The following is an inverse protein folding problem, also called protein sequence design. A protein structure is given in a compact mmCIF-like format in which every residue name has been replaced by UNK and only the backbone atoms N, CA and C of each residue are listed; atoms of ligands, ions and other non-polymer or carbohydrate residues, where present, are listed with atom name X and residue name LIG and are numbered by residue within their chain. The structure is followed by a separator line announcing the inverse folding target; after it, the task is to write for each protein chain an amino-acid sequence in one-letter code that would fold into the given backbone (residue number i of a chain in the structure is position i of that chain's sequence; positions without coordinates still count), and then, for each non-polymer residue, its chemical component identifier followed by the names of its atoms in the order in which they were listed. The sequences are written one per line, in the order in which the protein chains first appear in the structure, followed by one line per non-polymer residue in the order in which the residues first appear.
data_IF_527210593227
#
_entry.id   IF_527210593227
#
_cell.length_a   1.000
_cell.length_b   1.000
_cell.length_c   1.000
_cell.angle_alpha   90.00
_cell.angle_beta   90.00
_cell.angle_gamma   90.00
#
_symmetry.space_group_name_H-M   'P 1'
#
loop_
_entity.id
_entity.type
_entity.pdbx_description
1 polymer ?
#
# COMPACT_ATOMS: atom_id res chain seq x y z
N UNK A 1 14.94 -6.60 -10.25
CA UNK A 1 14.26 -7.55 -9.21
C UNK A 1 14.00 -9.07 -9.43
N UNK A 2 14.04 -9.90 -8.85
CA UNK A 2 13.93 -11.18 -9.23
C UNK A 2 13.54 -12.11 -8.21
N UNK A 3 12.27 -12.91 -8.16
CA UNK A 3 12.07 -14.14 -7.73
C UNK A 3 12.90 -15.06 -7.03
N UNK A 4 13.08 -15.49 -5.98
CA UNK A 4 14.10 -16.56 -5.97
C UNK A 4 13.14 -17.97 -5.36
N UNK A 5 13.13 -18.72 -5.88
CA UNK A 5 12.19 -20.22 -5.41
C UNK A 5 13.28 -20.92 -4.83
N UNK A 6 12.58 -21.62 -3.65
CA UNK A 6 12.94 -22.62 -2.91
C UNK A 6 13.41 -24.06 -3.77
N UNK A 7 14.04 -24.83 -3.14
CA UNK A 7 14.23 -26.22 -3.89
C UNK A 7 13.34 -26.94 -3.22
N UNK A 8 12.26 -27.97 -4.19
CA UNK A 8 11.23 -28.64 -3.33
C UNK A 8 11.75 -30.33 -2.26
N UNK A 9 12.59 -29.56 -1.07
CA UNK A 9 13.00 -30.53 0.00
C UNK A 9 12.01 -30.90 0.81
N UNK A 10 10.84 -30.05 1.05
CA UNK A 10 9.73 -30.37 2.00
C UNK A 10 8.58 -29.84 1.31
N UNK A 11 7.10 -30.38 1.76
CA UNK A 11 6.17 -29.65 1.33
C UNK A 11 5.47 -28.42 1.36
N UNK A 12 5.91 -27.34 2.13
CA UNK A 12 5.90 -25.93 2.68
C UNK A 12 7.04 -25.12 1.58
N UNK A 13 8.46 -25.92 0.92
CA UNK A 13 9.58 -25.51 0.40
C UNK A 13 8.75 -25.65 -0.90
N UNK A 14 8.11 -26.50 -1.35
CA UNK A 14 7.62 -27.16 -3.11
C UNK A 14 7.06 -25.58 -3.63
N UNK A 15 6.38 -25.33 -2.91
CA UNK A 15 5.92 -23.45 -4.04
C UNK A 15 6.36 -22.35 -2.94
N UNK A 16 6.82 -22.76 -2.33
CA UNK A 16 7.70 -21.25 -1.47
C UNK A 16 8.54 -20.55 -2.34
N UNK A 17 8.42 -19.03 -2.22
CA UNK A 17 9.51 -17.86 -2.78
C UNK A 17 9.84 -17.20 -2.01
N UNK A 18 10.57 -15.73 -2.17
CA UNK A 18 11.18 -14.90 -1.49
C UNK A 18 11.87 -13.95 -3.26
N UNK A 19 11.72 -12.40 -2.42
CA UNK A 19 12.28 -11.55 -3.15
C UNK A 19 14.02 -12.02 -2.84
N UNK A 20 14.57 -11.22 -3.58
CA UNK A 20 16.02 -11.71 -4.22
C UNK A 20 17.06 -10.74 -3.05
N UNK A 21 16.15 -9.58 -3.07
CA UNK A 21 16.70 -8.25 -2.27
C UNK A 21 18.02 -7.57 -2.93
N UNK A 22 18.35 -7.65 -3.80
CA UNK A 22 19.01 -7.25 -4.70
C UNK A 22 19.55 -5.89 -4.75
N UNK A 23 18.24 -5.46 -4.54
CA UNK A 23 17.75 -3.71 -4.90
C UNK A 23 18.44 -2.87 -3.50
N UNK A 24 18.62 -3.59 -2.42
CA UNK A 24 19.08 -3.28 -0.35
C UNK A 24 20.28 -2.82 -0.84
N UNK A 25 20.59 -1.59 -0.76
CA UNK A 25 21.68 -1.38 -0.30
C UNK A 25 22.12 -1.37 1.30
N UNK A 26 21.40 -1.38 2.13
CA UNK A 26 21.76 -1.67 3.65
C UNK A 26 20.79 -2.28 4.08
N UNK A 27 20.87 -2.99 5.31
CA UNK A 27 20.23 -4.03 5.98
C UNK A 27 20.08 -3.05 6.91
N UNK A 28 20.56 -2.82 7.68
CA UNK A 28 20.16 -1.94 9.08
C UNK A 28 19.89 -0.36 8.84
N UNK A 29 18.48 -0.26 9.76
CA UNK A 29 17.78 1.35 9.31
C UNK A 29 18.32 2.51 9.95
N UNK A 30 18.33 3.82 9.67
CA UNK A 30 18.70 4.91 10.33
C UNK A 30 17.83 5.01 11.70
N UNK A 31 18.82 4.94 12.61
CA UNK A 31 18.07 4.80 14.14
C UNK A 31 17.27 6.15 14.70
N UNK A 32 17.34 7.22 14.11
CA UNK A 32 16.87 8.34 14.36
C UNK A 32 15.12 8.63 13.55
N UNK A 33 15.49 7.51 12.83
CA UNK A 33 14.04 7.85 12.09
C UNK A 33 13.46 6.31 12.45
N UNK A 34 13.79 5.64 13.79
CA UNK A 34 12.89 4.55 13.87
C UNK A 34 11.99 4.72 15.32
N UNK A 35 10.56 4.50 15.27
CA UNK A 35 9.90 4.12 16.60
C UNK A 35 9.56 2.65 16.53
N UNK A 36 8.94 3.06 18.50
CA UNK A 36 8.94 1.48 18.62
C UNK A 36 6.98 1.35 18.25
N UNK A 37 7.13 0.14 17.72
CA UNK A 37 5.30 -0.34 17.35
C UNK A 37 4.87 -1.03 17.83
N UNK A 38 3.89 -0.59 18.80
CA UNK A 38 3.07 -1.54 19.73
C UNK A 38 2.00 -2.37 18.77
N UNK A 39 1.76 -3.99 18.87
CA UNK A 39 0.58 -4.29 18.18
C UNK A 39 -0.33 -5.06 18.97
N UNK A 40 -1.57 -3.89 18.24
CA UNK A 40 -3.05 -3.71 19.47
C UNK A 40 -3.93 -5.34 19.28
N UNK A 41 -3.00 -5.79 18.27
CA UNK A 41 -3.94 -7.96 18.08
C UNK A 41 -5.54 -7.21 17.53
N UNK A 42 -5.81 -5.89 16.67
CA UNK A 42 -6.78 -5.75 16.63
C UNK A 42 -8.21 -5.52 17.25
N UNK A 43 -7.51 -5.28 18.40
CA UNK A 43 -8.16 -4.18 19.35
C UNK A 43 -8.24 -2.62 19.18
N UNK A 44 -9.40 -2.17 19.35
CA UNK A 44 -9.67 -0.84 19.38
C UNK A 44 -9.23 -0.21 20.86
N UNK A 45 -9.68 1.41 21.15
CA UNK A 45 -9.15 2.23 22.18
C UNK A 45 -10.18 1.55 23.45
N UNK A 46 -10.80 1.03 23.22
CA UNK A 46 -11.85 0.09 24.42
C UNK A 46 -11.33 -1.22 24.73
N UNK A 47 -10.64 -1.42 23.97
CA UNK A 47 -9.96 -3.05 24.25
C UNK A 47 -10.61 -3.98 23.43
N UNK A 48 -11.84 -3.60 22.43
CA UNK A 48 -12.77 -4.65 21.83
C UNK A 48 -11.84 -5.06 20.56
N UNK A 49 -12.06 -6.58 20.13
CA UNK A 49 -11.72 -6.40 18.77
C UNK A 49 -12.65 -6.02 17.80
N UNK A 50 -12.15 -5.52 16.68
CA UNK A 50 -12.61 -4.52 16.00
C UNK A 50 -12.57 -4.91 14.32
N UNK A 51 -11.17 -5.92 14.42
CA UNK A 51 -10.33 -6.31 13.12
C UNK A 51 -10.01 -7.92 13.68
N UNK A 52 -10.97 -9.35 13.32
CA UNK A 52 -10.77 -10.22 13.65
C UNK A 52 -9.55 -10.63 12.78
N UNK A 53 -8.78 -11.85 13.45
CA UNK A 53 -7.66 -12.58 12.70
C UNK A 53 -6.34 -11.71 12.92
N UNK A 54 -6.35 -11.14 13.38
CA UNK A 54 -4.86 -10.29 13.62
C UNK A 54 -4.21 -10.68 15.44
N UNK A 55 -3.03 -10.38 15.17
CA UNK A 55 -1.87 -10.76 16.42
C UNK A 55 -0.88 -11.97 16.44
N UNK A 56 0.35 -12.08 17.41
CA UNK A 56 1.01 -12.68 17.18
C UNK A 56 2.37 -11.74 15.66
N UNK A 57 3.07 -12.90 15.59
CA UNK A 57 4.10 -12.43 14.17
C UNK A 57 5.25 -11.60 14.82
N UNK A 58 6.25 -11.57 13.65
CA UNK A 58 7.73 -10.96 14.49
C UNK A 58 7.20 -9.68 15.20
N UNK A 59 8.37 -9.20 15.77
CA UNK A 59 8.76 -7.85 16.68
C UNK A 59 8.97 -7.13 15.25
N UNK A 60 8.35 -5.93 14.83
CA UNK A 60 8.75 -4.63 13.95
C UNK A 60 8.60 -3.54 15.20
N UNK A 61 10.16 -2.59 14.10
CA UNK A 61 9.60 -1.33 14.03
C UNK A 61 9.38 -0.55 13.39
N UNK A 62 8.93 0.67 13.65
CA UNK A 62 7.79 1.27 12.70
C UNK A 62 9.30 2.58 11.88
N UNK A 63 9.45 2.57 11.03
CA UNK A 63 10.40 3.50 10.08
C UNK A 63 9.40 4.60 9.74
N UNK A 64 9.07 6.17 10.14
CA UNK A 64 8.79 7.26 9.84
C UNK A 64 9.19 7.53 8.31
N UNK A 65 8.27 7.27 7.92
CA UNK A 65 8.29 8.36 6.19
C UNK A 65 7.53 9.39 5.64
N UNK A 66 8.04 10.26 5.00
CA UNK A 66 7.64 11.59 4.90
C UNK A 66 6.51 11.46 3.95
N UNK A 67 5.21 11.66 4.35
CA UNK A 67 4.42 11.63 3.14
C UNK A 67 4.12 12.78 2.46
N UNK A 68 4.78 14.09 3.41
CA UNK A 68 4.35 15.35 3.34
C UNK A 68 5.13 16.24 2.52
N UNK A 69 6.56 16.25 2.21
CA UNK A 69 7.52 16.82 1.53
C UNK A 69 7.52 18.19 1.55
N UNK A 70 6.35 18.95 1.80
CA UNK A 70 6.44 20.38 1.45
C UNK A 70 7.01 21.27 1.81
N UNK A 71 7.59 20.77 3.19
CA UNK A 71 8.52 21.63 3.65
C UNK A 71 9.69 21.44 3.03
N UNK A 72 10.38 20.70 2.03
CA UNK A 72 11.43 20.63 1.44
C UNK A 72 11.85 21.26 0.36
N UNK A 73 11.15 22.39 -0.03
CA UNK A 73 10.78 22.39 -1.62
C UNK A 73 11.99 23.57 -1.56
N UNK A 74 12.78 23.05 -3.24
CA UNK A 74 13.64 24.09 -3.60
C UNK A 74 15.15 22.72 -2.90
N UNK A 75 15.16 21.38 -1.91
CA UNK A 75 16.15 21.32 -1.26
C UNK A 75 16.60 20.30 -2.16
N UNK A 76 17.46 19.97 -2.75
CA UNK A 76 17.58 19.10 -3.38
C UNK A 76 18.50 17.73 -2.21
N UNK A 77 17.80 16.51 -2.57
CA UNK A 77 18.59 15.46 -1.67
C UNK A 77 19.07 14.04 -1.95
N UNK A 78 20.04 14.10 -1.59
CA UNK A 78 20.61 12.34 -2.50
C UNK A 78 20.17 11.45 -2.16
N UNK A 79 19.93 10.25 -2.75
CA UNK A 79 19.39 8.85 -2.14
C UNK A 79 20.83 8.13 -1.81
N UNK A 80 20.95 8.26 0.05
CA UNK A 80 21.48 7.44 0.66
C UNK A 80 21.91 6.14 0.51
N UNK A 81 20.60 5.42 0.85
CA UNK A 81 20.31 3.79 0.67
C UNK A 81 19.15 3.69 0.18
N UNK A 82 18.81 2.20 -0.45
CA UNK A 82 17.12 1.67 -0.54
C UNK A 82 17.29 0.67 0.52
N UNK A 83 16.34 0.68 1.15
CA UNK A 83 15.90 -0.11 2.86
C UNK A 83 15.13 -0.98 2.47
N UNK A 84 14.96 -2.50 3.02
CA UNK A 84 13.55 -3.25 3.43
C UNK A 84 12.61 -2.52 4.55
N UNK A 85 11.83 -2.29 5.01
CA UNK A 85 10.78 -2.15 5.65
C UNK A 85 9.79 -3.33 5.98
N UNK A 86 9.77 -3.52 6.87
CA UNK A 86 8.72 -5.02 7.31
C UNK A 86 7.11 -4.39 7.81
N UNK A 87 7.31 -3.32 7.64
CA UNK A 87 5.56 -2.69 7.60
C UNK A 87 4.89 -2.54 6.08
N UNK A 88 5.59 -2.42 5.07
CA UNK A 88 4.88 -2.08 4.03
C UNK A 88 5.70 -3.32 2.96
N UNK A 89 4.96 -3.33 2.12
CA UNK A 89 5.42 -4.08 0.60
C UNK A 89 6.27 -3.35 0.04
N UNK A 90 6.88 -2.51 -0.17
CA UNK A 90 7.05 -1.19 -0.44
C UNK A 90 8.64 -1.29 0.00
N UNK A 91 10.07 -0.98 -1.13
CA UNK A 91 11.52 -0.49 -0.16
C UNK A 91 10.73 0.96 0.14
N UNK A 92 11.58 1.02 1.11
CA UNK A 92 11.84 2.67 1.07
C UNK A 92 13.47 2.71 0.99
N UNK A 93 13.58 4.21 0.35
CA UNK A 93 14.53 5.04 0.01
C UNK A 93 14.58 5.74 1.39
N UNK A 94 16.34 5.94 2.16
CA UNK A 94 16.36 7.07 3.14
C UNK A 94 17.37 8.17 1.96
N UNK A 95 16.48 9.17 2.19
CA UNK A 95 17.53 10.44 1.17
C UNK A 95 18.39 11.54 2.75
N UNK A 96 19.42 12.32 2.27
CA UNK A 96 20.15 13.40 2.89
C UNK A 96 20.20 14.33 2.08
N UNK A 97 19.38 15.45 2.60
CA UNK A 97 18.88 16.93 2.25
C UNK A 97 20.18 17.36 2.32
N UNK A 98 20.25 18.37 1.39
CA UNK A 98 21.37 19.35 1.45
C UNK A 98 21.37 20.41 2.72
N UNK A 99 20.42 20.59 3.37
CA UNK A 99 20.61 20.79 4.88
C UNK A 99 21.02 19.87 5.77
N UNK A 100 21.46 18.67 5.74
CA UNK A 100 21.89 17.69 7.34
C UNK A 100 20.70 17.14 6.87
N UNK A 101 19.39 17.41 6.77
CA UNK A 101 18.35 16.25 7.12
C UNK A 101 18.30 15.20 6.55
N UNK A 102 18.18 13.74 7.53
CA UNK A 102 17.59 12.85 6.90
C UNK A 102 16.13 12.44 6.75
N UNK A 103 15.30 11.85 5.85
CA UNK A 103 13.71 11.29 5.89
C UNK A 103 14.13 10.11 5.03
N UNK A 104 12.68 9.35 5.40
CA UNK A 104 12.43 8.20 4.28
C UNK A 104 11.41 8.54 3.48
N UNK A 105 11.71 7.67 1.97
CA UNK A 105 10.42 8.13 1.25
C UNK A 105 10.06 6.37 0.43
N UNK A 106 9.09 6.20 -0.16
CA UNK A 106 8.66 5.45 -0.53
C UNK A 106 9.54 5.04 -1.86
N UNK A 107 10.22 4.26 -2.11
CA UNK A 107 11.75 3.70 -3.42
C UNK A 107 10.62 4.04 -4.56
N UNK A 108 10.53 4.78 -5.17
CA UNK A 108 10.12 4.02 -7.06
C UNK A 108 10.59 3.45 -7.61
N UNK A 109 10.38 2.95 -8.48
CA UNK A 109 10.95 2.16 -9.35
C UNK A 109 11.96 2.72 -10.51
N UNK A 110 12.78 2.24 -10.27
CA UNK A 110 14.23 2.92 -11.29
C UNK A 110 15.09 3.68 -10.26
N UNK A 111 14.55 4.10 -9.17
CA UNK A 111 15.70 5.14 -8.20
C UNK A 111 16.65 4.35 -7.88
N UNK A 112 17.76 4.93 -7.67
CA UNK A 112 19.48 3.68 -7.83
C UNK A 112 20.10 4.73 -6.54
N UNK A 113 21.00 4.24 -6.09
CA UNK A 113 21.75 4.99 -4.60
C UNK A 113 22.95 6.17 -5.64
N UNK A 114 22.79 7.00 -4.69
CA UNK A 114 23.36 8.30 -5.57
C UNK A 114 22.53 9.43 -6.47
N UNK A 115 21.39 8.63 -6.78
CA UNK A 115 20.82 9.37 -7.69
C UNK A 115 19.88 11.21 -6.75
N UNK A 116 19.90 12.73 -7.13
CA UNK A 116 19.39 13.49 -6.53
C UNK A 116 17.62 13.45 -6.40
N UNK A 117 16.68 13.70 -5.71
CA UNK A 117 15.44 13.93 -5.75
C UNK A 117 15.29 15.29 -5.47
N UNK A 118 14.43 15.83 -5.90
CA UNK A 118 13.95 17.87 -5.26
C UNK A 118 11.87 17.42 -5.23
N UNK A 119 11.62 18.38 -4.43
CA UNK A 119 10.61 18.59 -4.14
C UNK A 119 10.44 20.42 -5.02
N UNK A 120 9.01 20.86 -5.21
CA UNK A 120 8.57 21.76 -5.34
C UNK A 120 8.03 22.24 -6.96
N UNK A 121 7.31 22.74 -7.00
CA UNK A 121 6.78 23.21 -8.69
C UNK A 121 7.73 23.33 -9.67
N UNK A 122 8.70 23.37 -9.66
CA UNK A 122 10.19 23.75 -10.79
C UNK A 122 10.89 22.44 -10.44
N UNK A 123 10.78 21.24 -9.88
CA UNK A 123 11.28 19.84 -9.81
C UNK A 123 11.01 19.57 -10.91
N UNK A 124 12.22 18.99 -11.56
CA UNK A 124 11.94 18.30 -12.66
C UNK A 124 11.22 16.57 -12.86
N UNK A 125 10.24 16.59 -14.25
CA UNK A 125 9.65 15.16 -13.97
C UNK A 125 10.57 14.06 -14.10
N UNK A 126 11.20 13.49 -12.96
CA UNK A 126 12.43 12.40 -12.68
C UNK A 126 11.78 11.84 -11.82
N UNK A 127 11.68 10.15 -11.88
CA UNK A 127 11.11 9.50 -10.81
C UNK A 127 11.72 9.65 -9.38
N UNK A 128 10.77 10.36 -8.36
CA UNK A 128 11.25 10.13 -6.78
C UNK A 128 11.07 11.42 -6.94
N UNK A 129 10.87 12.69 -7.77
CA UNK A 129 10.46 13.93 -7.64
C UNK A 129 9.20 14.19 -6.89
N UNK A 130 8.80 15.56 -6.16
CA UNK A 130 7.20 15.75 -5.54
C UNK A 130 6.61 16.99 -5.70
N UNK A 131 5.79 16.97 -6.98
CA UNK A 131 5.52 17.91 -7.39
C UNK A 131 3.95 18.46 -7.47
N UNK A 132 3.28 19.02 -6.88
CA UNK A 132 1.82 19.43 -7.62
C UNK A 132 1.13 19.24 -8.67
N UNK A 133 0.28 18.67 -8.48
CA UNK A 133 -0.79 17.58 -10.08
C UNK A 133 -0.54 18.76 -11.06
N UNK A 134 -0.91 20.16 -10.54
CA UNK A 134 -0.74 21.28 -11.82
C UNK A 134 0.59 21.53 -12.44
N UNK A 135 1.57 21.13 -12.10
CA UNK A 135 3.38 21.01 -12.63
C UNK A 135 3.61 19.61 -13.40
N UNK A 136 2.59 18.73 -12.86
CA UNK A 136 3.08 17.65 -13.55
C UNK A 136 2.22 17.16 -14.72
N UNK A 137 2.60 16.51 -15.84
CA UNK A 137 2.24 16.76 -17.45
C UNK A 137 0.97 15.69 -17.51
N UNK A 138 0.25 15.45 -18.35
CA UNK A 138 -1.16 14.37 -18.21
C UNK A 138 -0.55 13.50 -19.00
N UNK A 139 -0.81 12.27 -18.66
CA UNK A 139 -0.17 10.86 -19.14
C UNK A 139 0.79 10.71 -18.33
N UNK A 140 1.54 11.42 -17.51
CA UNK A 140 2.59 11.00 -16.66
C UNK A 140 2.28 10.10 -15.61
N UNK A 141 2.97 9.11 -15.02
CA UNK A 141 2.75 7.81 -14.19
C UNK A 141 3.18 8.35 -12.80
N UNK A 142 2.65 8.33 -11.58
CA UNK A 142 2.49 8.80 -9.97
C UNK A 142 2.35 8.14 -9.38
N UNK A 143 3.05 8.67 -8.25
CA UNK A 143 2.18 7.52 -6.92
C UNK A 143 2.57 8.32 -5.66
N UNK A 144 1.76 7.78 -4.77
CA UNK A 144 1.98 8.70 -3.45
C UNK A 144 1.35 9.96 -3.19
N UNK A 145 0.19 9.94 -3.65
CA UNK A 145 -1.01 10.86 -3.90
C UNK A 145 -2.01 11.29 -3.11
N UNK A 146 -1.40 12.99 -2.84
CA UNK A 146 -2.90 13.53 -1.90
C UNK A 146 -4.02 13.77 -2.09
N UNK A 147 -4.94 13.27 -1.32
CA UNK A 147 -6.31 13.27 -1.53
C UNK A 147 -6.46 15.29 -1.45
N UNK A 148 -6.48 15.26 -0.19
CA UNK A 148 -6.54 17.07 0.04
C UNK A 148 -5.08 17.76 0.52
N UNK A 149 -4.84 19.32 -0.18
CA UNK A 149 -3.48 19.83 0.08
C UNK A 149 -3.15 19.59 1.06
N UNK A 150 -1.63 19.61 1.70
CA UNK A 150 -1.15 18.89 2.91
C UNK A 150 -1.42 17.92 3.58
N UNK A 151 -2.62 17.50 3.01
CA UNK A 151 -3.07 15.95 4.05
C UNK A 151 -2.09 14.62 3.96
N UNK A 152 -0.84 15.06 2.78
CA UNK A 152 -0.13 13.84 2.93
C UNK A 152 -0.77 12.92 1.98
N UNK A 153 0.40 11.74 1.65
CA UNK A 153 0.16 11.10 0.33
C UNK A 153 -0.87 9.94 1.14
N UNK A 154 -1.84 9.49 0.31
CA UNK A 154 -2.87 8.20 0.98
C UNK A 154 -3.21 7.40 0.08
N UNK A 155 -3.07 7.50 -1.79
CA UNK A 155 -3.46 6.64 -2.54
C UNK A 155 -1.75 6.37 -3.48
N UNK A 156 -1.51 4.85 -3.77
CA UNK A 156 -0.68 4.41 -4.27
C UNK A 156 0.32 4.47 -3.64
N UNK A 157 0.74 4.04 -2.69
CA UNK A 157 1.93 3.94 -1.73
C UNK A 157 1.89 1.76 -1.48
N UNK A 158 1.54 1.39 -1.91
CA UNK A 158 2.04 -0.17 -1.68
C UNK A 158 2.95 -0.39 -3.09
N UNK A 159 3.60 -1.68 -3.05
CA UNK A 159 4.42 -2.51 -3.83
C UNK A 159 4.29 -1.96 -5.44
N UNK A 160 4.58 -1.84 -6.49
CA UNK A 160 4.19 -1.60 -8.07
C UNK A 160 2.96 -0.99 -8.14
N UNK A 161 2.51 -0.22 -7.50
CA UNK A 161 1.54 0.89 -7.63
C UNK A 161 1.42 1.90 -8.41
N UNK A 162 0.59 2.11 -8.61
CA UNK A 162 0.91 3.18 -10.02
C UNK A 162 -0.66 3.98 -10.05
N UNK A 163 -0.47 5.59 -10.53
CA UNK A 163 -1.90 5.94 -10.65
C UNK A 163 -1.23 6.91 -11.99
N UNK A 164 -1.94 7.07 -13.15
CA UNK A 164 -2.20 7.72 -14.42
C UNK A 164 -2.81 9.49 -14.16
N UNK A 165 -1.95 10.21 -14.37
CA UNK A 165 -2.58 11.46 -14.47
C UNK A 165 -3.33 11.91 -16.02
N UNK A 166 -4.93 11.85 -16.34
CA UNK A 166 -5.69 11.78 -17.70
C UNK A 166 -5.30 12.85 -18.06
N UNK A 167 -6.42 13.74 -17.38
CA UNK A 167 -6.59 14.80 -17.53
C UNK A 167 -6.56 16.08 -16.55
N UNK A 168 -6.40 17.21 -17.02
CA UNK A 168 -6.35 18.42 -16.05
C UNK A 168 -7.65 19.28 -16.47
N UNK A 169 -8.89 19.74 -15.43
CA UNK A 169 -10.01 20.32 -15.78
C UNK A 169 -10.66 21.25 -14.69
N UNK A 170 -10.55 22.44 -14.90
CA UNK A 170 -10.77 23.47 -14.09
C UNK A 170 -9.58 23.51 -12.82
N UNK A 171 -10.05 23.46 -11.32
CA UNK A 171 -9.33 23.31 -10.49
C UNK A 171 -8.90 21.63 -10.31
N UNK A 172 -9.45 20.68 -11.28
CA UNK A 172 -9.55 19.27 -10.39
C UNK A 172 -8.43 18.98 -11.97
N UNK A 173 -6.99 17.83 -11.07
CA UNK A 173 -6.87 16.53 -12.08
C UNK A 173 -7.50 15.30 -11.90
N UNK A 174 -7.72 15.05 -13.25
CA UNK A 174 -8.62 13.43 -13.59
C UNK A 174 -7.51 12.68 -13.03
N UNK A 175 -7.33 11.75 -12.09
CA UNK A 175 -6.67 10.19 -11.98
C UNK A 175 -7.35 9.40 -12.31
N UNK A 176 -6.11 7.96 -13.15
CA UNK A 176 -7.04 7.05 -13.10
C UNK A 176 -6.23 5.91 -12.51
N UNK A 177 -6.86 5.44 -11.17
CA UNK A 177 -6.50 4.74 -10.14
C UNK A 177 -6.18 3.22 -11.06
N UNK A 178 -5.39 2.46 -9.93
CA UNK A 178 -5.11 0.98 -10.45
C UNK A 178 -7.06 -0.08 -10.57
N UNK A 179 -7.56 0.66 -9.92
CA UNK A 179 -8.71 -0.52 -9.84
C UNK A 179 -9.69 0.17 -11.20
N UNK A 180 -9.47 0.89 -12.01
CA UNK A 180 -9.73 1.75 -13.12
C UNK A 180 -11.17 2.60 -13.19
N UNK A 181 -11.34 3.06 -11.85
CA UNK A 181 -11.84 3.96 -11.34
C UNK A 181 -11.15 5.28 -11.33
N UNK A 182 -11.59 6.69 -12.50
CA UNK A 182 -11.23 7.79 -12.68
C UNK A 182 -12.09 8.33 -11.54
N UNK A 183 -10.78 9.57 -10.73
CA UNK A 183 -11.47 10.58 -9.84
C UNK A 183 -10.82 11.83 -9.95
N UNK A 184 -11.21 13.16 -10.03
CA UNK A 184 -11.27 14.09 -9.29
C UNK A 184 -10.16 14.32 -8.01
N UNK A 185 -9.42 15.33 -8.28
CA UNK A 185 -8.28 15.06 -7.00
C UNK A 185 -7.82 16.94 -7.12
N UNK A 186 -8.06 17.99 -6.17
CA UNK A 186 -7.72 19.33 -6.54
C UNK A 186 -6.34 19.31 -6.91
N UNK A 187 -5.73 19.86 -8.06
CA UNK A 187 -4.64 20.45 -8.86
C UNK A 187 -3.46 20.93 -7.87
N UNK A 188 -3.77 21.31 -6.03
CA UNK A 188 -2.75 22.15 -5.16
C UNK A 188 -2.60 20.35 -5.03
N UNK A 189 -2.97 19.27 -4.55
CA UNK A 189 -2.30 18.13 -4.53
C UNK A 189 -1.22 17.85 -4.97
N UNK A 190 -0.10 17.56 -3.93
CA UNK A 190 0.95 16.59 -4.20
C UNK A 190 1.13 15.00 -4.61
N UNK A 191 1.84 14.93 -5.89
CA UNK A 191 2.18 13.18 -5.96
C UNK A 191 3.58 13.11 -6.36
N UNK A 192 3.97 12.24 -6.17
CA UNK A 192 5.48 11.73 -6.31
C UNK A 192 5.55 11.26 -8.08
N UNK A 193 6.98 11.53 -8.98
CA UNK A 193 6.94 10.98 -9.97
C UNK A 193 7.39 9.27 -10.04
N UNK A 194 6.55 8.28 -11.48
CA UNK A 194 6.99 6.81 -11.32
C UNK A 194 5.95 6.36 -10.28
N UNK A 195 6.25 5.01 -10.92
CA UNK A 195 5.52 3.77 -9.90
C UNK A 195 6.28 3.35 -8.68
N UNK A 196 5.81 2.78 -7.65
CA UNK A 196 6.10 2.31 -6.92
C UNK A 196 7.15 0.81 -6.75
N UNK A 197 8.17 0.69 -6.34
CA UNK A 197 9.56 -0.05 -6.44
C UNK A 197 8.63 -1.51 -5.85
N UNK A 198 9.83 -2.44 -6.17
CA UNK A 198 9.14 -4.07 -5.75
C UNK A 198 7.90 -4.77 -6.42
N UNK A 199 7.34 -4.27 -7.74
CA UNK A 199 6.22 -5.18 -8.52
C UNK A 199 6.02 -5.95 -8.11
N UNK A 200 7.01 -6.99 -8.41
CA UNK A 200 7.09 -8.55 -8.11
C UNK A 200 6.78 -8.79 -6.90
N UNK A 201 6.71 -7.89 -5.76
CA UNK A 201 6.29 -8.55 -4.68
C UNK A 201 4.48 -9.34 -4.13
N UNK A 202 4.03 -8.88 -5.15
CA UNK A 202 2.70 -9.91 -5.76
C UNK A 202 2.50 -11.91 -5.82
N UNK A 203 3.10 -11.27 -6.73
CA UNK A 203 4.22 -12.84 -7.15
C UNK A 203 4.88 -14.12 -6.20
N UNK A 204 5.23 -13.48 -4.87
CA UNK A 204 5.73 -14.26 -3.90
C UNK A 204 4.72 -15.00 -3.28
N UNK A 205 4.87 -16.46 -3.40
CA UNK A 205 3.98 -17.10 -2.88
C UNK A 205 4.49 -17.73 -1.61
N UNK A 206 4.02 -18.05 -0.58
CA UNK A 206 3.81 -17.95 1.06
C UNK A 206 4.67 -19.18 1.23
N UNK A 207 4.27 -20.47 0.70
CA UNK A 207 4.47 -21.65 0.74
C UNK A 207 3.70 -22.53 2.20
N UNK A 208 3.83 -22.03 2.96
CA UNK A 208 3.17 -22.77 4.35
C UNK A 208 2.30 -21.31 4.80
N UNK A 209 1.13 -21.61 5.49
CA UNK A 209 0.52 -21.21 6.67
C UNK A 209 1.21 -20.32 8.08
N UNK A 210 2.34 -21.01 8.03
CA UNK A 210 3.60 -20.41 9.54
C UNK A 210 3.79 -19.13 8.82
N UNK A 211 4.44 -18.81 7.47
CA UNK A 211 4.63 -17.83 7.29
C UNK A 211 3.47 -16.15 7.08
N UNK A 212 2.49 -16.49 7.40
CA UNK A 212 1.05 -15.67 7.47
C UNK A 212 1.18 -15.76 8.93
N UNK A 213 1.34 -16.86 9.77
CA UNK A 213 1.26 -16.39 11.13
C UNK A 213 2.58 -15.50 11.77
N UNK A 214 4.02 -15.50 11.43
CA UNK A 214 4.89 -14.83 11.53
C UNK A 214 4.33 -13.21 10.87
N UNK A 215 3.83 -12.86 10.00
CA UNK A 215 2.69 -11.62 9.77
C UNK A 215 2.15 -11.43 10.54
N UNK A 216 1.53 -11.82 11.31
CA UNK A 216 0.33 -11.71 12.83
C UNK A 216 -0.51 -12.09 11.92
N UNK A 217 -0.85 -12.62 10.88
CA UNK A 217 -2.05 -12.86 10.87
C UNK A 217 -2.67 -14.31 11.24
N UNK A 218 -3.92 -14.03 11.98
CA UNK A 218 -4.75 -15.57 12.24
C UNK A 218 -5.24 -16.27 11.55
N UNK A 219 -5.34 -17.77 11.49
CA UNK A 219 -6.35 -18.84 10.91
C UNK A 219 -7.84 -17.77 10.53
N UNK A 220 -8.25 -18.19 9.85
CA UNK A 220 -9.68 -17.51 9.00
C UNK A 220 -10.62 -19.26 8.97
N UNK A 221 -11.56 -19.66 9.72
CA UNK A 221 -12.25 -20.13 9.74
C UNK A 221 -13.45 -19.76 9.02
N UNK A 222 -13.99 -20.46 7.83
CA UNK A 222 -15.73 -20.10 6.78
C UNK A 222 -16.58 -19.71 7.46
N UNK A 223 -17.46 -18.86 7.47
CA UNK A 223 -18.90 -19.62 8.05
C UNK A 223 -19.55 -20.86 7.86
N UNK A 224 -19.35 -21.77 7.03
CA UNK A 224 -19.82 -22.82 6.30
C UNK A 224 -19.56 -23.60 7.47
N UNK A 225 -18.11 -23.45 8.10
CA UNK A 225 -17.76 -24.69 9.08
C UNK A 225 -17.82 -23.89 10.63
N UNK A 226 -19.06 -23.08 10.76
CA UNK A 226 -19.29 -22.32 11.94
C UNK A 226 -20.88 -23.25 12.49
N UNK A 227 -21.55 -23.09 13.66
CA UNK A 227 -22.33 -23.01 14.20
C UNK A 227 -23.55 -22.27 14.31
N UNK A 228 -24.57 -22.45 13.82
CA UNK A 228 -25.93 -21.48 13.23
C UNK A 228 -25.67 -19.81 14.09
N UNK A 229 -25.32 -20.07 15.62
CA UNK A 229 -25.30 -18.85 16.26
C UNK A 229 -23.84 -18.08 15.97
N UNK A 230 -23.06 -18.69 15.62
CA UNK A 230 -21.93 -17.74 15.14
C UNK A 230 -21.83 -17.11 13.93
N UNK A 231 -22.53 -17.81 12.73
CA UNK A 231 -22.67 -17.21 11.86
C UNK A 231 -23.60 -17.64 10.73
N UNK A 232 -24.35 -16.51 10.00
CA UNK A 232 -25.25 -16.70 9.05
C UNK A 232 -25.25 -17.83 7.85
N UNK A 233 -23.87 -18.32 7.96
CA UNK A 233 -23.78 -19.61 7.12
C UNK A 233 -23.68 -20.87 7.86
N UNK A 234 -23.94 -20.57 8.74
CA UNK A 234 -23.69 -21.85 9.43
C UNK A 234 -24.64 -22.96 9.92
N UNK A 235 -24.31 -24.22 10.36
CA UNK A 235 -24.96 -25.18 10.79
C UNK A 235 -24.98 -26.20 9.64
N UNK A 236 -26.34 -27.50 9.53
CA UNK A 236 -26.50 -28.39 8.68
C UNK A 236 -25.44 -29.65 9.23
N UNK A 237 -25.81 -30.64 8.21
CA UNK A 237 -25.00 -31.77 8.56
C UNK A 237 -23.95 -32.29 7.95
N UNK A 238 -22.48 -31.91 7.55
CA UNK A 238 -21.74 -32.46 6.53
C UNK A 238 -21.06 -31.62 6.13
N UNK A 239 -20.82 -31.43 4.75
CA UNK A 239 -20.63 -30.66 3.66
C UNK A 239 -21.74 -29.73 3.29
N UNK A 240 -22.58 -28.44 3.81
CA UNK A 240 -23.41 -28.07 3.63
C UNK A 240 -23.12 -26.85 2.61
N UNK A 241 -24.34 -26.53 2.08
CA UNK A 241 -24.18 -25.67 1.84
C UNK A 241 -24.79 -24.04 2.45
N UNK A 242 -24.04 -22.76 1.68
CA UNK A 242 -24.69 -21.29 2.56
C UNK A 242 -26.05 -21.24 2.95
N UNK A 243 -26.63 -22.07 2.15
CA UNK A 243 -27.99 -21.94 2.00
C UNK A 243 -28.73 -20.64 2.16
N UNK A 244 -28.20 -19.39 1.62
CA UNK A 244 -28.27 -17.91 1.41
C UNK A 244 -27.26 -17.69 0.44
N UNK A 245 -27.42 -16.10 0.28
CA UNK A 245 -26.45 -15.63 -0.37
C UNK A 245 -25.66 -14.76 0.11
N UNK A 246 -24.24 -15.07 -0.47
CA UNK A 246 -22.74 -14.55 0.53
C UNK A 246 -23.30 -13.69 1.23
N UNK A 247 -23.25 -13.43 2.53
CA UNK A 247 -23.04 -12.30 4.07
C UNK A 247 -21.98 -12.36 4.46
N UNK A 248 -21.69 -11.40 5.17
CA UNK A 248 -20.55 -11.51 6.54
C UNK A 248 -21.38 -11.91 7.71
N UNK A 249 -20.48 -12.24 8.75
CA UNK A 249 -20.72 -12.36 10.15
C UNK A 249 -22.15 -11.54 10.50
N UNK A 250 -22.20 -10.48 10.37
CA UNK A 250 -22.99 -9.29 10.39
C UNK A 250 -24.07 -9.74 9.93
N UNK A 251 -24.68 -10.67 8.55
CA UNK A 251 -25.56 -10.45 7.83
C UNK A 251 -25.89 -9.83 6.48
N UNK A 252 -24.43 -8.44 6.58
CA UNK A 252 -24.15 -7.76 5.21
C UNK A 252 -23.79 -8.70 4.23
N UNK A 253 -24.29 -7.88 3.01
CA UNK A 253 -24.61 -8.91 1.69
C UNK A 253 -22.37 -9.06 1.24
N UNK A 254 -21.72 -9.42 0.99
CA UNK A 254 -21.08 -9.45 -0.04
C UNK A 254 -20.43 -8.43 -1.01
N UNK A 255 -19.52 -7.68 -0.92
CA UNK A 255 -19.12 -6.76 -2.42
C UNK A 255 -19.98 -5.17 -2.32
N UNK A 256 -20.27 -5.47 -1.39
CA UNK A 256 -21.29 -3.88 -0.79
C UNK A 256 -20.24 -2.93 -0.31
N UNK A 257 -18.91 -2.78 -0.39
CA UNK A 257 -18.03 -2.62 -0.02
C UNK A 257 -17.71 -0.79 0.37
N UNK A 258 -18.53 0.05 -0.53
CA UNK A 258 -18.84 1.24 -0.06
C UNK A 258 -19.79 1.53 -0.04
N UNK A 259 -20.11 2.58 1.10
CA UNK A 259 -21.30 3.27 1.82
C UNK A 259 -22.00 4.13 0.34
N UNK A 260 -23.37 4.33 0.51
CA UNK A 260 -23.89 4.77 -0.40
C UNK A 260 -23.31 6.41 0.32
N UNK A 261 -24.00 7.18 -1.00
CA UNK A 261 -24.35 8.61 -0.42
C UNK A 261 -23.01 9.32 0.37
N UNK A 262 -21.92 8.80 0.16
CA UNK A 262 -20.45 9.64 0.58
C UNK A 262 -20.60 11.09 -0.37
N UNK A 263 -20.30 12.46 0.69
CA UNK A 263 -20.20 13.25 -0.14
C UNK A 263 -19.12 13.82 -0.89
N UNK A 264 -18.25 12.50 -1.23
CA UNK A 264 -16.90 12.12 -2.15
C UNK A 264 -17.15 11.44 -3.20
N UNK A 265 -18.43 11.22 -3.56
CA UNK A 265 -18.91 10.62 -5.08
C UNK A 265 -18.99 11.48 -5.70
N UNK A 266 -19.63 12.40 -5.44
CA UNK A 266 -18.78 13.78 -6.75
C UNK A 266 -17.96 14.26 -6.97
N UNK A 267 -16.72 13.15 -6.53
CA UNK A 267 -15.46 13.60 -6.84
C UNK A 267 -15.01 12.21 -8.27
N UNK A 268 -16.01 11.28 -7.91
CA UNK A 268 -15.76 9.83 -9.09
C UNK A 268 -16.33 9.92 -10.87
N UNK A 269 -15.48 10.45 -11.49
CA UNK A 269 -15.78 10.82 -12.64
C UNK A 269 -16.63 9.26 -13.16
N UNK A 270 -15.41 8.13 -12.83
CA UNK A 270 -16.57 7.05 -13.68
C UNK A 270 -15.74 5.74 -12.43
N UNK A 271 -16.61 4.85 -11.92
CA UNK A 271 -16.54 4.33 -11.43
C UNK A 271 -15.70 2.89 -11.88
N UNK A 272 -15.13 2.45 -10.96
CA UNK A 272 -13.76 0.90 -11.35
C UNK A 272 -15.33 -0.29 -12.53
N UNK A 273 -14.61 -0.74 -12.99
CA UNK A 273 -15.74 -1.73 -14.07
C UNK A 273 -15.94 -2.60 -13.04
N UNK A 274 -17.06 -3.31 -12.29
CA UNK A 274 -17.73 -4.25 -11.28
C UNK A 274 -17.74 -5.80 -13.19
N UNK A 275 -16.95 -6.54 -12.82
CA UNK A 275 -17.31 -7.83 -13.90
C UNK A 275 -18.83 -7.98 -14.26
N UNK A 276 -18.91 -8.49 -15.47
CA UNK A 276 -19.87 -8.73 -15.94
C UNK A 276 -20.87 -9.65 -14.89
N UNK A 277 -21.83 -8.76 -14.60
CA UNK A 277 -22.82 -10.15 -13.97
C UNK A 277 -23.18 -11.33 -14.77
N UNK A 278 -22.88 -12.30 -14.22
CA UNK A 278 -23.19 -13.62 -14.52
C UNK A 278 -24.42 -14.18 -14.20
#
# INVERSE_FOLDING_TARGET
MGIRKYKPTTPGRRGSSVADFVEITRSEPEKSLVRPLSKSGGRNSSGRVTVRHQGGGHKRAYRVIDFRRHDKDGVPAKVAHIEYDPNRTARIALLHYADGEKRYILAPNKLSQGDVVENGAGADIKPGNNLPLRNIPTGTTIHAIELKPGGGAKIARSAGTSVQLVAKDGPYAQLRMPSGEIRNVDLRCRATVGEVGNAEQSNINWGKAGRMRWKGKRPVVRGVAMNPIDHPHGGGEGKTSGGRHPVSPWGQPEGRTRRPNKPSDKLIVRRRRTGKKR
#
